data_IF_929533624910
#
_entry.id   IF_929533624910
#
_cell.length_a   1.000
_cell.length_b   1.000
_cell.length_c   1.000
_cell.angle_alpha   90.00
_cell.angle_beta   90.00
_cell.angle_gamma   90.00
#
_symmetry.space_group_name_H-M   'P 1'
#
loop_
_entity.id
_entity.type
_entity.pdbx_description
1 polymer ?
#
# COMPACT_ATOMS: atom_id res chain seq x y z
N UNK A 1 -24.72 7.15 -8.89
CA UNK A 1 -24.29 5.86 -7.84
C UNK A 1 -24.06 5.61 -7.05
N UNK A 2 -24.28 5.44 -6.28
CA UNK A 2 -23.38 5.10 -4.71
C UNK A 2 -22.50 4.21 -4.67
N UNK A 3 -21.29 4.31 -4.45
CA UNK A 3 -19.90 3.54 -4.83
C UNK A 3 -20.14 2.76 -3.47
N UNK A 4 -19.99 1.40 -3.48
CA UNK A 4 -19.91 0.66 -2.56
C UNK A 4 -18.43 0.80 -1.64
N UNK A 5 -18.27 0.59 -0.01
CA UNK A 5 -17.13 0.23 0.60
C UNK A 5 -15.84 -0.69 -0.15
N UNK A 6 -16.52 -1.63 -0.62
CA UNK A 6 -15.72 -2.47 -1.18
C UNK A 6 -15.14 -2.01 -2.85
N UNK A 7 -16.12 -1.47 -3.52
CA UNK A 7 -15.74 -0.64 -5.02
C UNK A 7 -14.55 0.47 -4.01
N UNK A 8 -14.69 1.19 -3.70
CA UNK A 8 -13.77 2.40 -3.18
C UNK A 8 -12.74 1.59 -2.75
N UNK A 9 -12.29 0.76 -1.91
CA UNK A 9 -11.41 0.09 -1.51
C UNK A 9 -10.56 -0.39 -2.59
N UNK A 10 -11.26 -1.18 -3.62
CA UNK A 10 -10.83 -1.64 -4.60
C UNK A 10 -9.84 -0.46 -5.64
N UNK A 11 -10.83 0.13 -5.57
CA UNK A 11 -10.22 1.78 -6.72
C UNK A 11 -8.45 2.06 -5.49
N UNK A 12 -9.29 2.15 -4.42
CA UNK A 12 -7.74 2.29 -3.58
C UNK A 12 -6.39 1.51 -3.54
N UNK A 13 -6.62 0.54 -3.65
CA UNK A 13 -5.85 -0.62 -3.56
C UNK A 13 -5.11 -0.66 -5.18
N UNK A 14 -5.90 -0.49 -6.46
CA UNK A 14 -5.31 0.02 -7.87
C UNK A 14 -4.42 0.87 -7.93
N UNK A 15 -4.93 2.00 -7.25
CA UNK A 15 -4.22 3.19 -6.97
C UNK A 15 -2.58 3.31 -6.68
N UNK A 16 -2.65 2.83 -5.36
CA UNK A 16 -1.63 2.18 -4.47
C UNK A 16 -0.90 1.08 -5.78
N UNK A 17 -1.41 0.30 -6.22
CA UNK A 17 -0.59 -0.95 -6.99
C UNK A 17 -0.07 0.01 -8.17
N UNK A 18 -0.99 0.81 -9.45
CA UNK A 18 -0.62 1.30 -10.44
C UNK A 18 0.61 2.26 -10.01
N UNK A 19 0.80 2.82 -9.00
CA UNK A 19 1.96 3.64 -8.22
C UNK A 19 3.20 3.16 -8.21
N UNK A 20 3.06 1.49 -7.38
CA UNK A 20 4.35 1.08 -7.26
C UNK A 20 4.97 0.61 -8.62
N UNK A 21 3.92 -0.08 -9.44
CA UNK A 21 4.44 -0.52 -10.70
C UNK A 21 4.86 -0.09 -11.57
N UNK A 22 4.58 1.65 -11.65
CA UNK A 22 4.80 2.41 -12.68
C UNK A 22 6.64 2.56 -12.30
N UNK A 23 7.01 2.43 -11.29
CA UNK A 23 8.12 3.09 -10.56
C UNK A 23 9.21 1.83 -11.23
N UNK A 24 8.86 0.96 -11.08
CA UNK A 24 9.79 -0.62 -11.14
C UNK A 24 10.62 -0.10 -12.65
N UNK A 25 10.36 0.28 -14.22
CA UNK A 25 10.96 0.92 -14.63
C UNK A 25 11.77 1.42 -14.58
N UNK A 26 12.38 2.34 -13.93
CA UNK A 26 12.48 3.73 -13.40
C UNK A 26 14.01 3.52 -12.34
N UNK A 27 13.67 2.31 -11.81
CA UNK A 27 14.71 1.71 -10.91
C UNK A 27 15.85 1.52 -11.44
N UNK A 28 17.22 2.27 -10.96
CA UNK A 28 18.47 1.85 -11.37
C UNK A 28 18.81 0.98 -10.60
N UNK A 29 18.74 0.33 -9.27
CA UNK A 29 18.89 -0.10 -8.18
C UNK A 29 18.30 -1.72 -8.75
N UNK A 30 18.86 -2.52 -9.08
CA UNK A 30 18.58 -3.99 -9.34
C UNK A 30 17.81 -4.90 -8.13
N UNK A 31 18.55 -4.44 -7.05
CA UNK A 31 18.34 -5.09 -5.63
C UNK A 31 16.94 -4.47 -4.90
N UNK A 32 16.72 -2.92 -5.18
CA UNK A 32 15.70 -2.60 -4.71
C UNK A 32 14.01 -2.64 -5.59
N UNK A 33 14.97 -2.90 -6.93
CA UNK A 33 13.77 -2.98 -7.92
C UNK A 33 13.26 -4.34 -7.61
N UNK A 34 14.06 -5.35 -7.66
CA UNK A 34 13.58 -6.82 -7.26
C UNK A 34 12.68 -6.99 -5.60
N UNK A 35 12.96 -6.06 -4.69
CA UNK A 35 12.40 -6.36 -3.64
C UNK A 35 11.67 -5.62 -3.48
N UNK A 36 11.30 -4.39 -4.50
CA UNK A 36 9.73 -3.76 -4.85
C UNK A 36 8.79 -4.59 -5.49
N UNK A 37 9.17 -5.61 -6.52
CA UNK A 37 8.73 -6.42 -7.27
C UNK A 37 8.01 -7.02 -6.39
N UNK A 38 8.76 -7.76 -5.60
CA UNK A 38 8.56 -8.95 -4.28
C UNK A 38 7.45 -8.37 -3.49
N UNK A 39 7.24 -7.07 -2.88
CA UNK A 39 6.48 -6.01 -2.37
C UNK A 39 5.00 -5.96 -2.86
N UNK A 40 5.36 -5.65 -4.49
CA UNK A 40 4.23 -5.21 -5.34
C UNK A 40 2.99 -6.73 -4.89
N UNK A 41 3.92 -8.08 -5.37
CA UNK A 41 3.37 -8.72 -5.40
C UNK A 41 2.80 -9.41 -4.17
N UNK A 42 3.49 -9.63 -2.85
CA UNK A 42 2.63 -9.30 -1.87
C UNK A 42 1.58 -8.66 -1.42
N UNK A 43 1.67 -6.89 -1.85
CA UNK A 43 0.69 -6.28 -1.41
C UNK A 43 -0.73 -6.88 -2.17
N UNK A 44 -0.30 -7.40 -3.47
CA UNK A 44 -1.37 -7.76 -4.45
C UNK A 44 -2.12 -9.34 -3.91
N UNK A 45 -1.80 -9.84 -2.99
CA UNK A 45 -1.97 -11.21 -2.26
C UNK A 45 -2.89 -10.61 -1.06
N UNK A 46 -2.54 -9.63 -0.62
CA UNK A 46 -3.09 -9.14 0.73
C UNK A 46 -4.00 -8.26 0.71
N UNK A 47 -4.34 -7.72 -0.59
CA UNK A 47 -5.60 -7.04 -1.22
C UNK A 47 -6.51 -8.49 -1.33
N UNK A 48 -6.61 -9.76 -1.59
CA UNK A 48 -7.52 -10.79 -2.13
C UNK A 48 -7.68 -11.48 -0.27
N UNK A 49 -6.83 -11.41 0.32
CA UNK A 49 -7.55 -11.81 1.68
C UNK A 49 -8.22 -11.14 2.40
N UNK A 50 -7.67 -9.44 2.39
CA UNK A 50 -8.81 -7.79 2.62
C UNK A 50 -10.14 -8.41 2.07
N UNK A 51 -10.24 -8.62 1.03
CA UNK A 51 -12.00 -8.30 0.08
C UNK A 51 -12.86 -9.39 1.08
N UNK A 52 -11.92 -10.36 0.95
CA UNK A 52 -12.82 -11.99 1.66
C UNK A 52 -12.94 -11.24 3.09
N UNK A 53 -11.93 -10.99 3.88
CA UNK A 53 -12.29 -10.50 4.97
C UNK A 53 -13.57 -9.75 5.37
N UNK A 54 -13.37 -8.26 4.79
CA UNK A 54 -14.56 -7.56 3.96
C UNK A 54 -15.70 -8.51 4.24
N UNK A 55 -16.15 -9.08 3.74
CA UNK A 55 -17.29 -9.86 3.25
C UNK A 55 -17.67 -10.71 4.95
N UNK A 56 -16.98 -10.62 5.46
CA UNK A 56 -17.35 -12.04 6.73
C UNK A 56 -17.43 -10.84 7.71
N UNK A 57 -17.24 -9.31 7.67
CA UNK A 57 -17.71 -8.34 9.01
C UNK A 57 -17.73 -7.36 8.59
N UNK A 58 -19.39 -7.31 8.60
CA UNK A 58 -19.80 -5.52 8.18
C UNK A 58 -19.75 -4.94 9.57
N UNK A 59 -18.90 -5.37 10.37
CA UNK A 59 -19.53 -4.88 11.77
C UNK A 59 -18.70 -3.07 12.12
N UNK A 60 -17.63 -3.60 11.30
CA UNK A 60 -16.66 -2.36 11.81
C UNK A 60 -16.86 -1.37 10.98
N UNK A 61 -16.88 0.20 11.37
CA UNK A 61 -16.38 1.45 10.37
C UNK A 61 -15.86 1.26 9.67
N UNK A 62 -15.89 2.08 8.56
CA UNK A 62 -15.11 2.06 7.11
C UNK A 62 -14.02 2.63 7.57
N UNK A 63 -13.60 3.85 8.25
CA UNK A 63 -12.73 4.93 8.72
C UNK A 63 -11.21 4.18 9.62
N UNK A 64 -12.29 3.27 10.66
CA UNK A 64 -11.41 2.25 11.63
C UNK A 64 -10.71 1.40 10.59
N UNK A 65 -11.52 0.95 10.03
CA UNK A 65 -10.75 -0.38 9.43
C UNK A 65 -9.94 -0.11 8.21
N UNK A 66 -9.74 1.50 7.50
CA UNK A 66 -9.07 1.95 6.84
C UNK A 66 -7.73 2.41 7.62
N UNK A 67 -7.81 3.00 8.20
CA UNK A 67 -6.87 3.42 9.39
C UNK A 67 -5.75 2.53 9.83
N UNK A 68 -6.44 0.56 10.02
CA UNK A 68 -5.99 -0.61 10.51
C UNK A 68 -5.28 -1.60 8.91
N UNK A 69 -6.37 -1.13 7.99
CA UNK A 69 -5.06 -1.84 6.95
C UNK A 69 -3.81 -0.90 6.07
N UNK A 70 -3.94 1.01 6.33
CA UNK A 70 -2.96 1.70 6.08
C UNK A 70 -1.54 1.20 6.54
N UNK A 71 -2.22 1.09 8.40
CA UNK A 71 -1.23 0.81 9.31
C UNK A 71 -0.52 -0.22 8.82
N UNK A 72 -1.29 -1.40 8.32
CA UNK A 72 -0.54 -3.09 8.13
C UNK A 72 0.57 -2.69 7.19
N UNK A 73 -0.23 -1.97 6.12
CA UNK A 73 0.09 -2.16 4.45
C UNK A 73 1.66 -0.80 5.14
N UNK A 74 1.73 -0.33 5.68
CA UNK A 74 2.84 1.12 6.48
C UNK A 74 3.99 0.06 7.13
N UNK A 75 3.89 -0.62 8.17
CA UNK A 75 4.90 -1.39 8.80
C UNK A 75 5.40 -2.45 8.12
N UNK A 76 4.53 -3.03 6.84
CA UNK A 76 5.51 -4.12 6.28
C UNK A 76 5.80 -3.51 4.99
N UNK A 77 5.84 -2.32 5.02
CA UNK A 77 6.78 -1.86 3.87
C UNK A 77 7.91 -0.88 4.93
N UNK A 78 7.70 -0.34 6.08
CA UNK A 78 9.36 -0.02 6.91
C UNK A 78 9.76 -1.52 7.22
N UNK A 79 9.26 -2.48 7.05
CA UNK A 79 10.29 -3.38 7.90
C UNK A 79 11.21 -3.91 6.48
N UNK A 80 11.19 -3.71 5.06
CA UNK A 80 11.71 -3.96 4.29
C UNK A 80 12.97 -2.74 4.40
N UNK A 81 12.30 -1.15 4.90
CA UNK A 81 13.45 -0.48 4.96
C UNK A 81 14.42 -0.25 6.23
N UNK A 82 13.97 -1.39 7.29
CA UNK A 82 14.92 -2.15 7.92
C UNK A 82 15.61 -2.64 8.30
N UNK A 83 15.49 -3.91 7.13
CA UNK A 83 16.06 -5.03 6.42
C UNK A 83 17.24 -4.31 5.22
N UNK A 84 17.22 -3.50 4.86
CA UNK A 84 17.68 -2.61 3.65
C UNK A 84 18.91 -1.96 4.45
N UNK A 85 18.29 -0.86 5.74
CA UNK A 85 19.41 -0.23 6.45
C UNK A 85 20.43 -0.75 7.25
N UNK A 86 19.39 -2.16 7.63
CA UNK A 86 21.01 -3.06 8.37
C UNK A 86 21.70 -3.64 7.78
N UNK A 87 21.60 -3.82 6.52
CA UNK A 87 22.99 -3.80 5.19
C UNK A 87 24.03 -3.34 5.32
N UNK A 88 23.79 -1.51 5.55
CA UNK A 88 24.76 -0.42 5.55
C UNK A 88 24.44 0.06 4.13
N UNK A 89 24.05 -0.49 3.03
CA UNK A 89 23.38 0.32 1.78
C UNK A 89 23.00 1.77 1.38
N UNK A 90 23.40 2.93 1.90
CA UNK A 90 23.25 4.09 1.83
C UNK A 90 21.83 4.18 0.61
N UNK A 91 22.49 3.97 -0.46
CA UNK A 91 22.06 4.03 -1.53
C UNK A 91 20.37 3.34 -1.61
N UNK A 92 21.02 2.42 -1.77
CA UNK A 92 19.55 1.60 -1.53
C UNK A 92 18.64 2.33 -0.32
N UNK A 93 18.81 2.31 1.22
CA UNK A 93 17.74 3.08 1.91
C UNK A 93 17.70 4.37 0.87
N UNK A 94 18.03 5.41 0.54
CA UNK A 94 17.52 6.27 -0.19
C UNK A 94 16.72 6.31 -1.06
N UNK A 95 17.00 5.30 -1.83
CA UNK A 95 16.21 5.11 -3.01
C UNK A 95 14.76 4.51 -2.18
N UNK A 96 15.10 3.79 -1.41
CA UNK A 96 13.57 3.08 -0.69
C UNK A 96 12.67 3.99 -0.05
N UNK A 97 13.50 4.59 0.53
CA UNK A 97 12.65 5.74 1.27
C UNK A 97 11.66 6.51 0.62
N UNK A 98 12.29 6.79 -0.47
CA UNK A 98 11.99 7.76 -1.30
C UNK A 98 10.34 6.92 -2.36
N UNK A 99 10.56 6.24 -2.46
CA UNK A 99 9.70 5.05 -3.35
C UNK A 99 8.65 4.44 -1.75
N UNK A 100 8.83 4.31 -0.85
CA UNK A 100 7.84 4.29 0.49
C UNK A 100 6.86 5.77 1.04
N UNK A 101 7.75 6.72 0.75
CA UNK A 101 6.93 8.25 0.85
C UNK A 101 5.61 8.44 -0.62
N UNK A 102 6.38 7.87 -1.66
CA UNK A 102 5.93 8.16 -2.97
C UNK A 102 4.22 7.26 -2.95
N UNK A 103 5.12 5.62 -2.02
CA UNK A 103 3.45 5.20 -2.15
C UNK A 103 2.78 5.60 -0.92
N UNK A 104 3.03 5.90 0.25
CA UNK A 104 2.17 6.59 1.51
C UNK A 104 1.34 7.75 0.50
N UNK A 105 1.80 8.26 -0.07
CA UNK A 105 1.17 9.40 -0.83
C UNK A 105 0.26 8.96 -1.51
N UNK A 106 0.36 7.83 -2.19
CA UNK A 106 -0.83 6.43 -3.36
C UNK A 106 -1.82 6.40 -2.37
N UNK A 107 -1.17 6.05 -1.22
CA UNK A 107 -2.23 5.35 -0.25
C UNK A 107 -3.41 6.55 0.35
N UNK A 108 -2.69 7.70 0.55
CA UNK A 108 -3.32 8.15 0.93
C UNK A 108 -4.87 9.19 0.14
N UNK A 109 -4.23 9.38 -1.66
CA UNK A 109 -5.20 9.70 -2.37
C UNK A 109 -6.59 9.43 -2.03
N UNK A 110 -6.70 8.50 -1.59
CA UNK A 110 -8.23 7.93 -1.38
C UNK A 110 -8.97 8.34 -0.22
N UNK A 111 -8.16 8.92 0.44
CA UNK A 111 -9.35 9.01 1.65
C UNK A 111 -9.78 10.04 2.27
N UNK A 112 -10.08 10.97 1.30
CA UNK A 112 -11.12 11.95 1.52
C UNK A 112 -12.31 11.43 1.09
N UNK A 113 -12.65 10.80 -0.19
CA UNK A 113 -13.43 9.56 -0.47
C UNK A 113 -14.40 8.61 0.52
N UNK A 114 -13.41 8.11 1.43
CA UNK A 114 -13.39 7.24 2.86
C UNK A 114 -14.50 7.73 3.15
N UNK A 115 -13.82 8.99 3.52
CA UNK A 115 -14.17 9.61 4.81
C UNK A 115 -15.64 10.51 4.59
N UNK A 116 -16.31 10.49 3.24
CA UNK A 116 -17.41 10.75 2.50
C UNK A 116 -18.40 9.89 2.69
N UNK A 117 -17.93 8.31 2.90
CA UNK A 117 -18.61 7.46 3.26
C UNK A 117 -19.53 7.23 4.75
N UNK A 118 -19.49 8.11 5.20
CA UNK A 118 -20.15 8.14 6.78
C UNK A 118 -20.87 9.25 7.23
N UNK A 119 -21.66 9.60 5.82
CA UNK A 119 -22.93 10.10 5.75
C UNK A 119 -23.93 9.25 5.07
#
# INVERSE_FOLDING_TARGET
MEITLAELWDRCWKGCFDCMESRIPSLENEKVAALWSKKLKKCQSCKVEYLESLKRYEIIDPLERWANYTRKCLLCMLDDMSHIAETGDLEATAIYKKLLSQCIECMFRGFDEITEIRT
#
